data_IF_596185649464
#
_entry.id   IF_596185649464
#
_cell.length_a   1.000
_cell.length_b   1.000
_cell.length_c   1.000
_cell.angle_alpha   90.00
_cell.angle_beta   90.00
_cell.angle_gamma   90.00
#
_symmetry.space_group_name_H-M   'P 1'
#
loop_
_entity.id
_entity.type
_entity.pdbx_description
1 polymer ?
#
# COMPACT_ATOMS: atom_id res chain seq x y z
N UNK A 1 -3.21 -16.42 -2.11
CA UNK A 1 -4.04 -15.15 -1.95
C UNK A 1 -5.50 -15.86 -1.56
N UNK A 2 -5.87 -15.55 -0.39
CA UNK A 2 -7.07 -15.96 0.00
C UNK A 2 -8.16 -15.16 -0.02
N UNK A 3 -9.03 -14.59 -1.11
CA UNK A 3 -10.49 -14.90 -1.31
C UNK A 3 -10.92 -16.35 -1.79
N UNK A 4 -11.30 -16.50 -0.44
CA UNK A 4 -12.00 -18.05 -1.24
C UNK A 4 -13.04 -17.96 -1.76
N UNK A 5 -14.08 -18.38 -3.03
CA UNK A 5 -14.81 -18.20 -3.58
C UNK A 5 -16.47 -18.67 -3.10
N UNK A 6 -15.97 -18.03 -1.60
CA UNK A 6 -17.73 -18.36 -1.27
C UNK A 6 -18.30 -16.95 -1.22
N UNK A 7 -19.52 -17.71 -2.10
CA UNK A 7 -20.66 -16.94 -2.68
C UNK A 7 -21.64 -17.26 -2.18
N UNK A 8 -21.29 -16.43 -0.99
CA UNK A 8 -22.14 -16.32 0.53
C UNK A 8 -22.89 -14.90 1.40
N UNK A 9 -23.26 -13.93 0.52
CA UNK A 9 -24.06 -13.29 1.11
C UNK A 9 -23.75 -11.90 2.11
N UNK A 10 -22.57 -11.75 2.16
CA UNK A 10 -22.39 -10.65 3.77
C UNK A 10 -22.16 -8.77 3.24
N UNK A 11 -22.29 -8.77 2.17
CA UNK A 11 -21.98 -7.62 1.49
C UNK A 11 -22.77 -6.78 1.16
N UNK A 12 -24.41 -6.87 1.86
CA UNK A 12 -25.71 -6.51 1.43
C UNK A 12 -25.68 -4.78 1.75
N UNK A 13 -26.26 -3.87 1.06
CA UNK A 13 -26.47 -2.53 1.35
C UNK A 13 -27.43 -2.23 2.22
N UNK A 14 -27.26 -1.97 3.26
CA UNK A 14 -27.84 -1.66 4.15
C UNK A 14 -29.89 -0.69 3.95
N UNK A 15 -29.62 -0.29 2.77
CA UNK A 15 -31.41 0.37 2.35
C UNK A 15 -31.66 -0.13 1.00
N UNK A 16 -30.80 -0.78 -0.11
CA UNK A 16 -30.78 -1.08 -1.21
C UNK A 16 -30.86 -2.46 -1.29
N UNK A 17 -31.61 -2.84 -1.97
CA UNK A 17 -32.09 -4.62 -2.91
C UNK A 17 -30.65 -5.14 -3.80
N UNK A 18 -29.45 -4.83 -3.13
CA UNK A 18 -28.27 -4.94 -3.88
C UNK A 18 -27.24 -5.24 -2.71
N UNK A 19 -26.34 -5.78 -3.63
CA UNK A 19 -25.02 -5.66 -2.81
C UNK A 19 -23.89 -4.72 -2.88
N UNK A 20 -23.12 -4.05 -1.71
CA UNK A 20 -22.28 -2.95 -2.30
C UNK A 20 -21.63 -2.93 -3.49
N UNK A 21 -21.43 -2.16 -3.65
CA UNK A 21 -20.61 -1.65 -5.28
C UNK A 21 -19.17 -1.42 -4.73
N UNK A 22 -18.45 -1.42 -5.93
CA UNK A 22 -16.83 -1.49 -5.75
C UNK A 22 -16.57 -0.02 -4.77
N UNK A 23 -16.93 1.27 -5.15
CA UNK A 23 -16.81 2.47 -4.63
C UNK A 23 -17.29 2.33 -3.01
N UNK A 24 -18.00 1.75 -2.72
CA UNK A 24 -18.58 1.79 -1.35
C UNK A 24 -17.89 0.79 -0.64
N UNK A 25 -17.02 0.13 -0.93
CA UNK A 25 -16.17 -0.84 -0.59
C UNK A 25 -14.81 -0.74 -0.31
N UNK A 26 -14.56 0.53 -1.73
CA UNK A 26 -13.56 1.31 -1.21
C UNK A 26 -13.45 2.48 -0.32
N UNK A 27 -14.32 2.86 -0.12
CA UNK A 27 -14.60 4.40 0.92
C UNK A 27 -14.44 3.34 2.01
N UNK A 28 -15.02 2.13 2.70
CA UNK A 28 -14.70 1.57 3.60
C UNK A 28 -13.20 1.30 4.36
N UNK A 29 -13.03 0.93 3.03
CA UNK A 29 -11.21 0.88 3.16
C UNK A 29 -10.08 2.03 3.20
N UNK A 30 -11.03 3.26 3.22
CA UNK A 30 -10.36 4.68 3.64
C UNK A 30 -9.78 4.88 1.88
N UNK A 31 -10.06 4.42 1.30
CA UNK A 31 -9.50 5.37 -0.33
C UNK A 31 -10.49 6.49 -0.99
N UNK A 32 -9.83 7.11 -1.93
CA UNK A 32 -10.10 8.46 -1.95
C UNK A 32 -11.04 7.93 -3.16
N UNK A 33 -11.98 9.02 -3.30
CA UNK A 33 -13.08 8.80 -4.39
C UNK A 33 -12.28 8.71 -5.72
N UNK A 34 -11.58 9.87 -6.10
CA UNK A 34 -10.55 9.89 -6.86
C UNK A 34 -9.53 8.83 -7.56
N UNK A 35 -9.36 7.42 -6.51
CA UNK A 35 -9.05 6.57 -6.72
C UNK A 35 -9.15 5.71 -7.49
N UNK A 36 -8.62 5.16 -8.89
CA UNK A 36 -8.89 4.20 -9.96
C UNK A 36 -8.43 3.09 -9.83
N UNK A 37 -9.44 1.97 -9.68
CA UNK A 37 -8.96 0.75 -9.75
C UNK A 37 -9.08 0.04 -10.81
N UNK A 38 -8.06 -0.66 -11.86
CA UNK A 38 -7.68 -1.36 -13.22
C UNK A 38 -8.21 -2.34 -12.99
N UNK A 39 -8.61 -2.95 -14.27
CA UNK A 39 -9.42 -4.17 -14.56
C UNK A 39 -10.84 -4.19 -14.37
N UNK A 40 -11.21 -5.49 -14.15
CA UNK A 40 -12.78 -5.97 -13.95
C UNK A 40 -12.93 -5.66 -13.15
N UNK A 41 -14.48 -5.72 -12.47
CA UNK A 41 -14.86 -5.03 -11.54
C UNK A 41 -14.56 -6.14 -10.33
N UNK A 42 -14.65 -7.76 -10.91
CA UNK A 42 -14.01 -8.96 -10.00
C UNK A 42 -12.66 -8.29 -9.61
N UNK A 43 -11.95 -7.94 -10.29
CA UNK A 43 -10.56 -7.70 -9.91
C UNK A 43 -10.08 -6.46 -8.85
N UNK A 44 -11.14 -5.29 -9.65
CA UNK A 44 -11.39 -4.31 -8.58
C UNK A 44 -11.52 -4.55 -6.61
N UNK A 45 -13.10 -5.31 -6.51
CA UNK A 45 -13.42 -5.97 -5.44
C UNK A 45 -11.81 -7.18 -4.98
N UNK A 46 -11.08 -7.58 -5.42
CA UNK A 46 -10.60 -8.30 -4.99
C UNK A 46 -8.98 -7.33 -4.02
N UNK A 47 -8.66 -6.20 -5.26
CA UNK A 47 -7.71 -5.60 -4.95
C UNK A 47 -8.21 -4.46 -3.82
N UNK A 48 -9.48 -3.97 -3.94
CA UNK A 48 -10.28 -3.67 -2.45
C UNK A 48 -10.55 -4.06 -1.64
N UNK A 49 -10.24 -5.71 -1.20
CA UNK A 49 -11.14 -6.22 -0.18
C UNK A 49 -9.58 -7.07 0.19
N UNK A 50 -8.45 -7.27 -0.15
CA UNK A 50 -7.26 -7.17 0.23
C UNK A 50 -6.44 -5.96 0.45
N UNK A 51 -6.67 -4.92 0.24
CA UNK A 51 -5.58 -3.92 0.58
C UNK A 51 -5.78 -3.87 2.12
N UNK A 52 -4.41 -2.91 2.23
CA UNK A 52 -4.27 -2.41 3.54
C UNK A 52 -4.93 -1.08 3.69
N UNK A 53 -6.01 -0.61 4.47
CA UNK A 53 -6.49 0.87 4.70
C UNK A 53 -5.69 2.25 4.35
N UNK A 54 -6.25 3.36 3.70
CA UNK A 54 -4.75 3.90 3.14
C UNK A 54 -4.42 4.82 4.26
N UNK A 55 -5.70 5.37 5.08
CA UNK A 55 -5.06 6.02 6.51
C UNK A 55 -4.66 5.22 7.64
N UNK A 56 -4.92 4.06 7.48
CA UNK A 56 -3.73 3.09 8.49
C UNK A 56 -2.49 3.23 7.93
N UNK A 57 -1.93 2.68 6.66
CA UNK A 57 -0.93 3.16 6.49
C UNK A 57 0.19 4.38 6.30
N UNK A 58 -1.02 5.33 6.03
CA UNK A 58 -0.54 7.26 6.93
C UNK A 58 0.35 6.79 8.16
N UNK A 59 -0.76 6.88 9.09
CA UNK A 59 -0.26 6.80 10.18
C UNK A 59 0.85 5.44 10.89
N UNK A 60 0.90 4.82 10.34
CA UNK A 60 2.22 3.79 10.61
C UNK A 60 3.74 4.25 9.65
N UNK A 61 3.28 4.66 8.89
CA UNK A 61 4.31 5.75 8.02
C UNK A 61 4.70 7.00 9.12
N UNK A 62 3.96 7.68 9.33
CA UNK A 62 4.28 8.89 10.24
C UNK A 62 5.18 7.83 11.38
N UNK A 63 4.35 7.09 12.23
CA UNK A 63 5.17 6.45 13.10
C UNK A 63 6.57 5.89 12.81
N UNK A 64 6.69 5.21 12.00
CA UNK A 64 8.16 5.02 11.17
C UNK A 64 9.31 6.11 10.92
N UNK A 65 9.35 7.38 10.25
CA UNK A 65 9.68 8.50 9.78
C UNK A 65 10.81 8.92 10.53
N UNK A 66 10.81 8.95 12.14
CA UNK A 66 12.15 8.97 13.20
C UNK A 66 13.12 7.98 13.12
N UNK A 67 12.55 6.73 13.04
CA UNK A 67 13.19 5.92 12.69
C UNK A 67 14.23 5.78 11.36
N UNK A 68 13.44 5.99 10.50
CA UNK A 68 13.97 5.79 9.15
C UNK A 68 15.37 7.05 8.92
N UNK A 69 15.10 8.23 9.26
CA UNK A 69 15.47 9.37 9.45
C UNK A 69 16.57 8.90 10.29
N UNK A 70 16.52 8.29 11.79
CA UNK A 70 17.92 7.93 12.59
C UNK A 70 18.62 6.84 11.30
N UNK A 71 18.23 6.01 10.77
CA UNK A 71 18.66 5.18 10.01
C UNK A 71 19.58 5.44 8.72
N UNK A 72 19.10 6.66 7.83
CA UNK A 72 19.53 7.59 7.28
C UNK A 72 20.44 7.91 7.41
N UNK A 73 20.87 8.72 8.66
CA UNK A 73 21.72 10.11 8.91
C UNK A 73 22.50 9.07 9.83
N UNK A 74 22.61 7.22 10.09
CA UNK A 74 23.84 7.37 10.14
C UNK A 74 24.75 6.29 9.18
N UNK A 75 23.62 5.92 8.15
CA UNK A 75 24.17 5.46 6.85
C UNK A 75 25.11 6.63 5.86
N UNK A 76 24.96 7.88 6.19
CA UNK A 76 25.73 9.29 5.58
C UNK A 76 26.85 8.95 6.31
N UNK A 77 27.17 8.89 7.98
CA UNK A 77 28.15 9.06 8.44
C UNK A 77 28.94 7.82 8.52
N UNK A 78 28.38 6.10 7.49
CA UNK A 78 29.10 5.31 7.00
C UNK A 78 29.49 5.35 6.37
N UNK A 79 29.02 6.33 5.05
CA UNK A 79 29.28 6.50 4.07
C UNK A 79 30.46 7.92 3.75
N UNK A 80 31.12 8.22 4.89
CA UNK A 80 32.47 9.23 4.57
C UNK A 80 33.71 7.70 5.08
N UNK A 81 33.15 7.14 3.89
CA UNK A 81 34.74 6.69 3.53
C UNK A 81 36.18 7.15 3.07
N UNK A 82 36.75 6.99 3.41
CA UNK A 82 38.36 7.63 3.30
C UNK A 82 38.54 7.55 1.82
N UNK A 83 38.87 8.80 0.71
CA UNK A 83 39.31 8.40 -0.11
C UNK A 83 40.05 7.69 -1.08
N UNK A 84 40.73 6.77 -0.66
CA UNK A 84 40.88 5.22 -0.73
C UNK A 84 40.39 4.08 -1.59
N UNK A 85 38.92 4.79 -1.58
CA UNK A 85 38.11 3.38 -2.48
C UNK A 85 37.30 3.84 -3.33
N UNK A 86 37.94 4.92 -4.38
CA UNK A 86 37.35 5.40 -5.43
C UNK A 86 37.88 4.44 -6.39
N UNK A 87 37.02 3.62 -7.30
CA UNK A 87 37.46 2.30 -8.31
C UNK A 87 38.06 2.56 -9.14
N UNK A 88 38.76 3.53 -9.24
CA UNK A 88 39.23 3.39 -11.06
C UNK A 88 39.84 2.27 -11.14
N UNK A 89 39.64 2.04 -12.51
CA UNK A 89 40.32 0.61 -13.08
C UNK A 89 39.60 -0.66 -13.09
N UNK A 90 38.30 -1.10 -13.71
CA UNK A 90 38.60 -1.92 -14.59
C UNK A 90 37.47 -1.66 -15.72
N UNK A 91 37.51 -1.23 -16.48
CA UNK A 91 37.26 -1.35 -18.57
C UNK A 91 38.31 -1.36 -19.21
N UNK A 92 39.20 -2.54 -19.09
CA UNK A 92 40.08 -2.92 -20.33
C UNK A 92 39.58 -4.09 -21.44
#
# INVERSE_FOLDING_TARGET
>A
MTVKENYGGTHIHPYLNRVISAREMARLQTFPDSFIFEGSMKKAMWQIGNAVPPSLAECIGYALIPCLNDIASNRKKSVNLPHFYQPEIFFG
#
